data_IF_476295666891
#
_entry.id   IF_476295666891
#
_cell.length_a   1.000
_cell.length_b   1.000
_cell.length_c   1.000
_cell.angle_alpha   90.00
_cell.angle_beta   90.00
_cell.angle_gamma   90.00
#
_symmetry.space_group_name_H-M   'P 1'
#
loop_
_entity.id
_entity.type
_entity.pdbx_description
1 polymer ?
#
# COMPACT_ATOMS: atom_id res chain seq x y z
N UNK A 1 14.21 0.29 4.45
CA UNK A 1 14.25 2.11 4.50
C UNK A 1 13.03 2.40 3.89
N UNK A 2 12.26 3.45 4.61
CA UNK A 2 10.92 4.33 3.69
C UNK A 2 11.74 5.10 2.92
N UNK A 3 10.85 5.05 1.90
CA UNK A 3 11.11 5.89 0.60
C UNK A 3 9.99 6.98 0.13
N UNK A 4 10.72 8.13 -0.14
CA UNK A 4 10.06 9.37 -0.40
C UNK A 4 8.92 8.30 -1.98
N UNK A 5 7.89 8.97 -2.26
CA UNK A 5 6.67 9.04 -3.09
C UNK A 5 6.03 9.70 -3.79
N UNK A 6 5.48 9.93 -4.66
CA UNK A 6 4.83 10.91 -5.43
C UNK A 6 3.21 10.43 -5.17
N UNK A 7 2.83 11.84 -4.76
CA UNK A 7 1.38 11.38 -4.77
C UNK A 7 0.67 12.60 -5.81
N UNK A 8 0.12 12.02 -7.07
CA UNK A 8 -0.23 12.81 -8.07
C UNK A 8 -1.62 13.17 -7.86
N UNK A 9 -2.04 14.54 -8.21
CA UNK A 9 -3.75 15.16 -7.79
C UNK A 9 -4.54 14.09 -8.32
N UNK A 10 -4.57 13.36 -9.09
CA UNK A 10 -5.41 11.95 -9.63
C UNK A 10 -5.55 11.16 -8.43
N UNK A 11 -5.05 11.34 -7.15
CA UNK A 11 -5.41 10.41 -5.88
C UNK A 11 -6.59 10.87 -5.16
N UNK A 12 -6.44 12.38 -5.41
CA UNK A 12 -7.48 12.85 -4.64
C UNK A 12 -8.79 12.98 -5.68
N UNK A 13 -8.53 12.95 -6.59
CA UNK A 13 -10.12 12.86 -7.71
C UNK A 13 -10.67 11.50 -8.34
N UNK A 14 -9.79 10.51 -7.33
CA UNK A 14 -10.40 9.23 -7.54
C UNK A 14 -11.50 8.82 -7.19
N UNK A 15 -13.06 8.62 -7.78
CA UNK A 15 -13.89 8.68 -7.04
C UNK A 15 -14.21 7.07 -6.20
N UNK A 16 -13.81 6.18 -6.69
CA UNK A 16 -13.38 4.74 -5.84
C UNK A 16 -12.69 4.93 -4.57
N UNK A 17 -11.79 5.70 -4.66
CA UNK A 17 -10.72 5.70 -3.54
C UNK A 17 -11.37 7.10 -2.45
N UNK A 18 -12.18 7.79 -2.84
CA UNK A 18 -13.21 8.40 -2.26
C UNK A 18 -13.84 7.96 -1.60
N UNK A 19 -14.61 7.18 -1.48
CA UNK A 19 -15.33 6.05 -1.16
C UNK A 19 -14.82 5.82 0.11
N UNK A 20 -13.54 5.36 0.19
CA UNK A 20 -12.83 4.64 1.42
C UNK A 20 -12.94 5.75 2.71
N UNK A 21 -12.71 5.48 3.92
CA UNK A 21 -12.44 5.79 4.90
C UNK A 21 -11.36 6.95 4.36
N UNK A 22 -11.48 8.19 5.20
CA UNK A 22 -9.48 8.95 5.27
C UNK A 22 -8.53 8.31 5.51
N UNK A 23 -8.51 7.55 6.47
CA UNK A 23 -7.65 6.87 7.34
C UNK A 23 -7.24 5.77 6.21
N UNK A 24 -7.79 4.65 5.73
CA UNK A 24 -7.68 3.99 5.04
C UNK A 24 -7.49 4.44 3.57
N UNK A 25 -7.59 5.75 2.90
CA UNK A 25 -6.67 6.52 1.63
C UNK A 25 -5.25 7.20 2.43
N UNK A 26 -5.20 7.13 3.49
CA UNK A 26 -3.83 7.60 4.28
C UNK A 26 -3.25 6.49 4.32
N UNK A 27 -3.91 5.52 4.65
CA UNK A 27 -3.06 4.18 4.66
C UNK A 27 -2.59 4.07 3.29
N UNK A 28 -3.08 4.04 2.06
CA UNK A 28 -2.94 3.41 1.04
C UNK A 28 -1.72 4.62 0.25
N UNK A 29 -1.62 5.99 0.96
CA UNK A 29 -0.50 6.77 0.39
C UNK A 29 0.69 5.79 0.82
N UNK A 30 0.60 6.07 2.42
CA UNK A 30 1.81 5.49 2.93
C UNK A 30 2.26 3.60 2.90
N UNK A 31 1.52 3.12 2.23
CA UNK A 31 1.94 1.62 1.77
C UNK A 31 3.39 1.99 0.64
N UNK A 32 2.53 2.97 -0.29
CA UNK A 32 3.91 3.19 -1.39
C UNK A 32 4.85 3.43 -0.58
N UNK A 33 5.19 4.39 0.90
CA UNK A 33 6.38 4.28 1.15
C UNK A 33 7.53 2.85 1.53
N UNK A 34 6.60 2.27 2.10
CA UNK A 34 7.31 1.22 2.64
C UNK A 34 7.10 -0.11 1.79
N UNK A 35 6.98 -0.15 0.54
CA UNK A 35 6.27 -1.29 -0.31
C UNK A 35 8.11 -1.17 -1.48
N UNK A 36 8.27 -2.46 -1.83
CA UNK A 36 9.52 -2.60 -2.51
C UNK A 36 9.65 -1.85 -3.64
N UNK A 37 9.95 -2.58 -4.83
CA UNK A 37 10.76 -1.22 -5.98
C UNK A 37 9.17 -1.73 -6.87
N UNK A 38 8.75 -2.92 -6.87
CA UNK A 38 7.54 -3.97 -7.65
C UNK A 38 6.50 -3.09 -6.83
N UNK A 39 6.10 -2.63 -5.96
CA UNK A 39 5.17 -2.35 -4.81
C UNK A 39 4.40 -3.67 -3.94
N UNK A 40 5.50 -3.83 -3.78
CA UNK A 40 4.89 -5.43 -2.93
C UNK A 40 5.29 -4.84 -1.41
N UNK A 41 4.85 -5.59 -0.89
CA UNK A 41 5.22 -5.77 0.78
C UNK A 41 4.27 -7.05 1.67
N UNK A 42 4.91 -7.32 2.74
CA UNK A 42 4.28 -8.09 3.54
C UNK A 42 3.25 -8.16 4.12
N UNK A 43 1.70 -8.74 4.37
CA UNK A 43 0.82 -8.22 4.55
C UNK A 43 0.72 -8.75 5.93
N UNK A 44 1.27 -7.51 6.61
CA UNK A 44 1.64 -7.85 8.34
C UNK A 44 0.53 -6.61 8.86
N UNK A 45 -0.63 -6.58 8.97
CA UNK A 45 -1.87 -5.52 9.34
C UNK A 45 -1.06 -4.50 10.73
N UNK A 46 -0.34 -5.42 11.42
CA UNK A 46 -0.25 -4.87 12.60
C UNK A 46 0.83 -3.97 12.41
N UNK A 47 2.20 -4.22 11.90
CA UNK A 47 3.37 -3.85 11.59
C UNK A 47 3.12 -2.62 10.65
N UNK A 48 2.01 -2.54 9.59
CA UNK A 48 1.76 -2.09 8.54
C UNK A 48 1.04 -0.35 9.59
N UNK A 49 0.04 -0.40 10.56
CA UNK A 49 -0.21 -0.26 10.76
C UNK A 49 1.06 0.66 11.96
N UNK A 50 1.76 0.12 12.19
CA UNK A 50 2.90 0.81 13.49
C UNK A 50 4.00 2.03 12.46
N UNK A 51 3.70 1.06 11.16
CA UNK A 51 4.81 2.27 9.83
C UNK A 51 4.05 3.13 9.47
N UNK A 52 2.65 2.72 9.44
CA UNK A 52 2.33 4.03 8.70
C UNK A 52 1.27 4.85 9.55
N UNK A 53 0.34 4.73 10.77
CA UNK A 53 -0.78 4.70 11.15
C UNK A 53 -0.58 4.59 12.41
N UNK A 54 0.58 5.12 13.17
CA UNK A 54 1.23 4.55 14.10
C UNK A 54 0.23 4.96 15.81
N UNK A 55 -0.06 6.00 15.83
CA UNK A 55 -1.06 6.76 16.93
C UNK A 55 -2.55 6.94 16.12
N UNK A 56 -2.96 6.37 15.02
CA UNK A 56 -3.98 6.33 14.97
C UNK A 56 -5.04 5.16 15.88
N UNK A 57 -6.46 5.65 16.17
CA UNK A 57 -7.40 4.69 16.41
C UNK A 57 -8.05 4.12 15.21
N UNK A 58 -7.41 3.10 14.68
CA UNK A 58 -7.73 2.66 13.31
C UNK A 58 -7.58 1.00 13.59
N UNK A 59 -8.48 0.30 12.85
CA UNK A 59 -8.40 -1.09 12.26
C UNK A 59 -7.51 -1.23 11.14
N UNK A 60 -6.35 -1.77 11.09
CA UNK A 60 -5.71 -1.61 9.94
C UNK A 60 -6.39 -2.62 8.99
N UNK A 61 -6.37 -3.92 9.40
CA UNK A 61 -7.36 -4.83 8.94
C UNK A 61 -8.49 -4.27 8.12
N UNK A 62 -9.51 -3.81 8.44
CA UNK A 62 -10.48 -3.75 8.22
C UNK A 62 -10.02 -2.62 6.90
N UNK A 63 -9.07 -1.28 6.71
CA UNK A 63 -8.85 -0.68 6.20
C UNK A 63 -7.79 -1.12 4.68
N UNK A 64 -7.13 -2.23 4.91
CA UNK A 64 -6.43 -3.17 4.39
C UNK A 64 -7.39 -4.14 3.50
N UNK A 65 -8.55 -4.11 3.91
CA UNK A 65 -10.30 -5.03 3.61
C UNK A 65 -10.98 -4.16 2.47
N UNK A 66 -10.52 -3.17 2.62
CA UNK A 66 -10.95 -1.88 2.10
C UNK A 66 -10.51 -1.85 0.89
N UNK A 67 -9.39 -1.18 0.96
CA UNK A 67 -8.49 -1.15 0.23
C UNK A 67 -8.63 -2.35 -1.53
N UNK A 68 -8.67 -3.61 -0.77
CA UNK A 68 -8.68 -4.59 -1.55
C UNK A 68 -9.73 -5.14 -2.11
N UNK A 69 -10.75 -4.24 -1.39
CA UNK A 69 -12.88 -4.83 -1.99
C UNK A 69 -12.72 -3.92 -3.14
N UNK A 70 -12.10 -2.77 -3.89
CA UNK A 70 -11.57 -1.85 -4.58
C UNK A 70 -10.86 -1.87 -5.17
N UNK A 71 -9.94 -2.80 -5.41
CA UNK A 71 -8.98 -3.18 -6.45
C UNK A 71 -8.08 -2.18 -6.36
N UNK A 72 -7.90 -1.75 -4.96
CA UNK A 72 -6.41 -0.94 -4.79
C UNK A 72 -5.23 -2.02 -5.14
N UNK A 73 -5.43 -2.65 -3.89
CA UNK A 73 -4.29 -3.45 -3.44
C UNK A 73 -5.19 -5.22 -3.65
N UNK A 74 -3.88 -6.01 -3.97
CA UNK A 74 -4.24 -7.45 -3.83
C UNK A 74 -3.06 -8.36 -2.84
N UNK A 75 -4.61 -8.80 -1.98
CA UNK A 75 -3.60 -9.98 -0.78
C UNK A 75 -3.43 -11.14 -1.52
N UNK A 76 -2.52 -11.70 -1.41
CA UNK A 76 -2.09 -13.09 -1.83
C UNK A 76 -0.85 -13.77 -0.88
N UNK A 77 -0.80 -15.26 -0.93
CA UNK A 77 -0.19 -15.95 -0.37
C UNK A 77 0.67 -16.60 -1.20
N UNK A 78 2.45 -16.88 -0.52
CA UNK A 78 3.38 -18.32 -1.33
C UNK A 78 3.91 -18.44 -0.50
N UNK A 79 4.04 -20.10 -0.28
CA UNK A 79 4.67 -20.68 0.37
C UNK A 79 4.34 -20.34 1.83
N UNK A 80 2.77 -20.11 1.80
CA UNK A 80 2.45 -20.57 3.65
C UNK A 80 2.81 -18.81 3.84
N UNK A 81 3.20 -17.67 3.39
CA UNK A 81 2.94 -16.52 3.80
C UNK A 81 2.37 -15.41 3.19
N UNK A 82 1.90 -14.35 3.38
CA UNK A 82 0.82 -13.25 2.71
C UNK A 82 1.22 -12.31 2.88
N UNK A 83 1.17 -11.42 1.33
CA UNK A 83 1.70 -10.63 0.95
C UNK A 83 0.28 -9.77 0.03
N UNK A 84 0.84 -8.50 0.03
CA UNK A 84 -0.23 -7.28 -0.48
C UNK A 84 0.85 -7.11 -2.00
N UNK A 85 0.40 -6.48 -3.15
CA UNK A 85 0.84 -5.81 -4.49
C UNK A 85 -0.21 -4.74 -4.69
N UNK A 86 0.88 -3.51 -4.46
CA UNK A 86 -0.38 -2.64 -5.29
C UNK A 86 -0.57 -2.54 -6.30
N UNK A 87 -1.83 -2.26 -6.50
CA UNK A 87 -2.31 -2.49 -8.07
C UNK A 87 -1.90 -1.30 -8.78
N UNK A 88 -1.92 -1.28 -10.02
CA UNK A 88 -1.34 -0.24 -11.34
C UNK A 88 0.15 0.20 -10.79
N UNK A 89 1.00 -0.29 -9.60
CA UNK A 89 2.26 0.10 -9.08
C UNK A 89 2.70 1.06 -10.10
N UNK A 90 3.49 0.31 -11.59
CA UNK A 90 4.15 1.04 -12.53
C UNK A 90 3.34 2.17 -13.30
N UNK A 91 2.36 2.15 -13.01
CA UNK A 91 1.83 3.58 -14.01
C UNK A 91 1.79 4.96 -13.02
N UNK A 92 1.59 4.91 -11.58
CA UNK A 92 1.68 5.47 -10.55
C UNK A 92 2.57 6.07 -9.86
N UNK A 93 3.66 5.13 -9.82
CA UNK A 93 5.17 5.58 -9.55
C UNK A 93 6.22 4.79 -10.36
N UNK A 94 7.33 5.55 -10.49
CA UNK A 94 8.46 5.36 -10.92
C UNK A 94 9.61 5.27 -10.03
N UNK A 95 9.91 3.96 -9.56
CA UNK A 95 10.82 3.68 -8.25
C UNK A 95 12.11 3.82 -9.13
N UNK A 96 13.09 4.72 -8.32
CA UNK A 96 14.46 5.07 -8.51
C UNK A 96 15.12 3.71 -8.92
N UNK A 97 16.06 3.63 -10.61
CA UNK A 97 16.90 2.79 -11.20
C UNK A 97 17.71 1.96 -10.45
N UNK A 98 17.94 2.90 -9.08
CA UNK A 98 18.84 1.74 -7.89
C UNK A 98 18.08 1.26 -6.65
N UNK A 99 17.13 0.83 -6.46
CA UNK A 99 16.28 0.28 -5.83
C UNK A 99 16.32 -1.02 -5.84
N UNK A 100 16.61 -1.78 -4.57
CA UNK A 100 17.08 -3.02 -5.14
C UNK A 100 15.98 -3.92 -5.79
N UNK A 101 16.24 -4.73 -6.15
CA UNK A 101 15.29 -5.96 -6.61
C UNK A 101 14.26 -6.31 -5.81
N UNK A 102 13.26 -6.75 -6.18
CA UNK A 102 11.62 -7.19 -5.10
C UNK A 102 12.52 -8.44 -4.74
N UNK A 103 12.18 -8.93 -3.55
CA UNK A 103 12.60 -10.06 -3.53
C UNK A 103 11.21 -11.36 -2.75
N UNK A 104 9.92 -10.38 -2.97
CA UNK A 104 8.58 -10.76 -2.47
C UNK A 104 8.14 -11.55 -3.94
N UNK A 105 7.58 -12.97 -4.06
CA UNK A 105 7.27 -13.35 -5.13
C UNK A 105 6.08 -12.42 -5.76
#
# INVERSE_FOLDING_TARGET
MAKARNIKPGFFSNDDLAECKPLARLLFAGLWTIADREGRLEDQPRKIKVMVLPYDEVDCEKSLSQLHSKNFITRYSVDGNDYIQINNWKKHQNPHCKESPSEIP
#
